data_IF_890933807811
#
_entry.id   IF_890933807811
#
_cell.length_a   1.000
_cell.length_b   1.000
_cell.length_c   1.000
_cell.angle_alpha   90.00
_cell.angle_beta   90.00
_cell.angle_gamma   90.00
#
_symmetry.space_group_name_H-M   'P 1'
#
loop_
_entity.id
_entity.type
_entity.pdbx_description
1 polymer ?
#
# COMPACT_ATOMS: atom_id res chain seq x y z
N UNK A 1 -9.46 9.52 -19.52
CA UNK A 1 -9.18 7.60 -18.91
C UNK A 1 -7.84 7.43 -18.94
N UNK A 2 -7.55 6.79 -17.38
CA UNK A 2 -6.18 6.48 -17.41
C UNK A 2 -6.13 4.66 -16.82
N UNK A 3 -5.84 4.17 -17.24
CA UNK A 3 -5.65 2.90 -16.32
C UNK A 3 -4.28 2.26 -16.64
N UNK A 4 -4.15 0.97 -15.87
CA UNK A 4 -2.71 0.89 -15.57
C UNK A 4 -2.68 0.08 -13.89
N UNK A 5 -0.84 -0.44 -13.77
CA UNK A 5 -0.95 -0.60 -12.52
C UNK A 5 0.18 -0.12 -11.73
N UNK A 6 -0.70 0.45 -10.34
CA UNK A 6 0.54 1.14 -9.69
C UNK A 6 0.83 0.15 -8.20
N UNK A 7 2.56 0.63 -8.57
CA UNK A 7 2.84 -0.61 -7.00
C UNK A 7 3.44 0.68 -6.03
N UNK A 8 2.91 0.55 -4.91
CA UNK A 8 2.72 1.04 -3.62
C UNK A 8 4.01 0.79 -2.77
N UNK A 9 4.72 1.12 -2.18
CA UNK A 9 5.55 0.74 -1.28
C UNK A 9 4.82 1.31 0.24
N UNK A 10 4.52 0.11 0.87
CA UNK A 10 4.19 0.61 2.30
C UNK A 10 4.94 -0.02 3.67
N UNK A 11 4.71 0.47 4.84
CA UNK A 11 5.17 0.07 6.14
C UNK A 11 3.87 0.21 6.99
N UNK A 12 4.32 -1.00 7.48
CA UNK A 12 2.84 -1.45 8.33
C UNK A 12 3.44 -1.93 10.16
N UNK A 13 2.83 -1.03 10.83
CA UNK A 13 3.37 -1.23 11.92
C UNK A 13 2.44 -2.45 12.85
N UNK A 14 2.87 -2.43 13.86
CA UNK A 14 2.95 -3.67 15.07
C UNK A 14 1.08 -3.68 15.09
N UNK A 15 0.30 -3.09 14.71
CA UNK A 15 -1.27 -2.64 14.89
C UNK A 15 -1.96 -3.17 13.43
N UNK A 16 -0.88 -3.30 12.23
CA UNK A 16 -0.82 -3.40 11.17
C UNK A 16 -2.39 -2.25 10.50
N UNK A 17 -1.53 -1.16 11.07
CA UNK A 17 -1.82 0.25 10.69
C UNK A 17 -0.61 1.07 9.36
N UNK A 18 -0.95 1.34 8.28
CA UNK A 18 -0.25 2.13 7.37
C UNK A 18 0.37 3.01 7.45
N UNK A 19 1.95 2.74 8.05
CA UNK A 19 2.31 4.30 8.53
C UNK A 19 3.09 5.08 7.65
N UNK A 20 3.61 4.54 6.07
CA UNK A 20 4.06 4.89 5.83
C UNK A 20 3.67 4.16 4.18
N UNK A 21 3.46 5.34 3.28
CA UNK A 21 2.73 4.83 2.15
C UNK A 21 4.01 5.62 0.56
N UNK A 22 4.39 5.20 -0.32
CA UNK A 22 4.93 5.64 -1.37
C UNK A 22 4.72 5.02 -2.84
N UNK A 23 4.23 5.63 -3.56
CA UNK A 23 4.33 4.59 -5.50
C UNK A 23 5.53 5.11 -5.57
N UNK A 24 5.73 3.52 -6.28
CA UNK A 24 7.07 3.00 -6.88
C UNK A 24 7.16 3.24 -8.26
N UNK A 25 6.28 3.08 -8.75
CA UNK A 25 5.67 2.99 -10.08
C UNK A 25 4.55 3.07 -10.35
N UNK A 26 3.91 3.36 -11.85
CA UNK A 26 3.08 4.04 -11.86
C UNK A 26 2.76 5.16 -12.92
N UNK A 27 1.77 5.03 -13.41
CA UNK A 27 1.04 6.65 -13.91
C UNK A 27 0.66 7.80 -12.97
N UNK A 28 1.69 8.88 -12.89
CA UNK A 28 1.74 9.42 -11.67
C UNK A 28 0.16 10.49 -10.92
N UNK A 29 -0.99 10.20 -12.16
CA UNK A 29 -2.16 10.87 -11.33
C UNK A 29 -2.92 9.45 -10.79
N UNK A 30 -2.53 8.18 -10.87
CA UNK A 30 -2.94 7.06 -10.55
C UNK A 30 -2.43 6.78 -8.87
N UNK A 31 -1.14 7.33 -8.90
CA UNK A 31 -0.27 7.46 -7.91
C UNK A 31 -0.44 8.10 -6.36
N UNK A 32 -0.81 9.52 -7.12
CA UNK A 32 -2.03 9.79 -5.80
C UNK A 32 -3.08 9.53 -5.48
N UNK A 33 -3.82 8.44 -6.27
CA UNK A 33 -5.44 7.85 -5.50
C UNK A 33 -4.46 6.38 -4.84
N UNK A 34 -3.83 6.17 -5.40
CA UNK A 34 -3.17 4.34 -5.31
C UNK A 34 -2.50 4.69 -3.94
N UNK A 35 -1.89 6.00 -3.69
CA UNK A 35 -1.33 6.12 -2.18
C UNK A 35 -2.09 6.68 -1.19
N UNK A 36 -3.36 7.02 -1.58
CA UNK A 36 -4.46 7.80 -0.43
C UNK A 36 -5.39 6.18 -0.48
N UNK A 37 -5.06 5.64 -1.18
CA UNK A 37 -5.99 4.56 -0.60
C UNK A 37 -5.01 3.31 0.20
N UNK A 38 -3.66 3.20 0.43
CA UNK A 38 -2.91 2.32 0.63
C UNK A 38 -2.82 3.14 2.23
N UNK A 39 -3.10 4.59 2.33
CA UNK A 39 -2.99 4.96 3.55
C UNK A 39 -4.30 4.61 4.55
N UNK A 40 -5.10 4.19 4.11
CA UNK A 40 -6.61 3.83 4.56
C UNK A 40 -6.90 2.71 4.70
N UNK A 41 -5.57 1.63 3.91
CA UNK A 41 -6.17 -0.07 4.22
C UNK A 41 -5.45 -0.60 5.81
N UNK A 42 -5.85 -1.29 6.10
CA UNK A 42 -5.51 -1.51 7.27
C UNK A 42 -5.59 -3.52 7.41
N UNK A 43 -4.37 -3.99 7.83
CA UNK A 43 -4.27 -5.37 7.99
C UNK A 43 -3.65 -6.16 9.29
N UNK A 44 -4.31 -7.52 8.96
CA UNK A 44 -3.73 -8.01 10.24
C UNK A 44 -2.44 -7.59 10.73
N UNK A 45 -1.98 -7.92 12.12
CA UNK A 45 -0.65 -7.80 12.53
C UNK A 45 -0.16 -8.59 12.26
N UNK A 46 1.10 -8.78 12.02
CA UNK A 46 2.73 -9.58 11.11
C UNK A 46 2.95 -9.89 12.51
N UNK A 47 3.24 -11.50 12.53
CA UNK A 47 3.81 -12.15 14.19
C UNK A 47 5.11 -12.50 13.52
N UNK A 48 6.08 -12.72 14.41
CA UNK A 48 7.22 -13.00 14.34
C UNK A 48 7.88 -13.71 15.60
N UNK A 49 7.33 -14.94 15.74
CA UNK A 49 7.57 -16.09 17.15
C UNK A 49 6.57 -15.25 18.26
N UNK A 50 5.69 -14.91 17.88
CA UNK A 50 4.55 -14.79 18.86
C UNK A 50 4.37 -13.01 18.67
N UNK A 51 5.53 -12.36 18.98
CA UNK A 51 5.30 -10.55 19.02
C UNK A 51 4.60 -9.94 18.03
N UNK A 52 4.47 -9.04 17.57
CA UNK A 52 3.85 -8.39 16.62
C UNK A 52 5.06 -7.29 16.33
N UNK A 53 5.17 -7.25 14.72
CA UNK A 53 6.58 -6.80 14.24
C UNK A 53 6.05 -5.45 13.07
N UNK A 54 6.71 -4.81 12.74
CA UNK A 54 6.93 -4.05 11.82
C UNK A 54 7.07 -4.18 10.19
N UNK A 55 6.53 -4.36 9.46
CA UNK A 55 6.62 -4.82 8.11
C UNK A 55 7.07 -3.84 7.13
N UNK A 56 7.23 -4.14 6.07
CA UNK A 56 7.34 -3.15 4.77
C UNK A 56 7.03 -4.23 3.67
N UNK A 57 5.98 -4.04 2.98
CA UNK A 57 5.62 -4.91 1.78
C UNK A 57 5.00 -3.81 0.31
N UNK A 58 4.59 -4.00 -0.49
CA UNK A 58 4.37 -3.72 -1.88
C UNK A 58 2.76 -3.91 -1.93
N UNK A 59 1.57 -3.02 -2.38
CA UNK A 59 0.59 -3.38 -2.83
C UNK A 59 0.71 -2.83 -3.93
N UNK A 60 -0.25 -4.19 -5.04
CA UNK A 60 -0.27 -3.29 -6.75
C UNK A 60 -1.65 -3.40 -6.89
N UNK A 61 -2.05 -2.34 -7.29
CA UNK A 61 -3.45 -1.29 -7.47
C UNK A 61 -3.37 -1.54 -9.05
N UNK A 62 -4.39 -2.38 -9.85
CA UNK A 62 -4.91 -2.58 -11.11
C UNK A 62 -5.98 -1.24 -10.97
N UNK A 63 -5.58 -0.36 -11.96
CA UNK A 63 -6.90 0.76 -12.52
C UNK A 63 -7.36 0.27 -14.07
N UNK A 64 -8.43 0.18 -14.29
CA UNK A 64 -8.70 0.10 -15.42
C UNK A 64 -10.42 1.08 -16.02
N UNK A 65 -9.86 1.92 -17.12
CA UNK A 65 -10.58 2.66 -17.32
C UNK A 65 -12.11 2.50 -17.58
N UNK A 66 -13.12 3.55 -17.23
CA UNK A 66 -14.39 3.14 -17.30
C UNK A 66 -14.82 3.91 -18.72
#
# INVERSE_FOLDING_TARGET
>A
HASGTVVVQVTIDENGSVISAHAVSGHPLLQAVAVAAARGARFSPTKLSGQPVKVTGVITYNFVAQ
#
